data_IF_652386712259
#
_entry.id   IF_652386712259
#
_cell.length_a   1.000
_cell.length_b   1.000
_cell.length_c   1.000
_cell.angle_alpha   90.00
_cell.angle_beta   90.00
_cell.angle_gamma   90.00
#
_symmetry.space_group_name_H-M   'P 1'
#
loop_
_entity.id
_entity.type
_entity.pdbx_description
1 polymer ?
#
# COMPACT_ATOMS: atom_id res chain seq x y z
N UNK A 1 -14.04 -4.88 0.50
CA UNK A 1 -12.64 -5.76 0.48
C UNK A 1 -11.47 -5.49 0.93
N UNK A 2 -11.20 -6.54 1.91
CA UNK A 2 -10.10 -6.20 2.31
C UNK A 2 -9.02 -6.76 1.22
N UNK A 3 -8.22 -6.53 0.74
CA UNK A 3 -7.14 -6.48 -0.28
C UNK A 3 -5.69 -7.49 0.68
N UNK A 4 -5.78 -8.74 0.98
CA UNK A 4 -4.58 -9.10 1.58
C UNK A 4 -3.18 -9.00 1.68
N UNK A 5 -3.08 -9.59 -0.31
CA UNK A 5 -1.78 -9.16 -1.30
C UNK A 5 -1.37 -8.23 -1.35
N UNK A 6 -2.20 -6.93 -1.66
CA UNK A 6 -1.81 -5.29 -1.37
C UNK A 6 -1.38 -4.77 -0.15
N UNK A 7 -1.84 -5.63 1.38
CA UNK A 7 -1.74 -5.11 2.38
C UNK A 7 -0.90 -5.59 2.75
N UNK A 8 -0.04 -7.00 2.51
CA UNK A 8 1.11 -7.77 2.61
C UNK A 8 2.56 -6.67 1.91
N UNK A 9 2.20 -6.44 0.83
CA UNK A 9 3.34 -5.64 -0.08
C UNK A 9 3.85 -4.48 0.20
N UNK A 10 2.68 -3.65 0.91
CA UNK A 10 2.51 -2.07 1.37
C UNK A 10 3.17 -2.55 2.88
N UNK A 11 3.23 -3.26 3.46
CA UNK A 11 3.86 -3.81 5.10
C UNK A 11 5.32 -4.33 4.47
N UNK A 12 5.48 -5.09 3.64
CA UNK A 12 7.04 -5.62 3.67
C UNK A 12 7.82 -4.35 2.63
N UNK A 13 7.38 -3.61 1.95
CA UNK A 13 7.94 -2.20 1.95
C UNK A 13 8.68 -1.13 2.77
N UNK A 14 7.19 -0.90 3.69
CA UNK A 14 7.69 -0.19 4.47
C UNK A 14 8.93 -0.95 5.60
N UNK A 15 8.84 -2.24 5.97
CA UNK A 15 9.68 -2.82 6.77
C UNK A 15 11.60 -3.51 5.75
N UNK A 16 10.88 -3.11 4.69
CA UNK A 16 12.19 -3.00 3.27
C UNK A 16 13.00 -1.80 3.33
N UNK A 17 11.72 -0.36 3.66
CA UNK A 17 12.57 0.58 3.56
C UNK A 17 13.23 1.07 5.42
N UNK A 18 13.77 0.34 5.95
CA UNK A 18 13.64 0.31 7.45
C UNK A 18 12.65 1.51 8.15
N UNK A 19 11.49 1.37 8.05
CA UNK A 19 10.06 1.95 9.36
C UNK A 19 10.40 1.89 9.96
N UNK A 20 10.41 2.96 11.00
CA UNK A 20 9.87 2.76 12.18
C UNK A 20 8.69 1.95 12.68
N UNK A 21 9.14 0.57 13.36
CA UNK A 21 7.51 0.14 14.08
C UNK A 21 6.54 0.77 14.21
N UNK A 22 6.86 1.77 14.84
CA UNK A 22 5.54 2.67 15.28
C UNK A 22 4.45 3.11 14.55
N UNK A 23 5.51 3.20 13.42
CA UNK A 23 4.74 4.34 12.44
C UNK A 23 4.19 3.09 11.24
N UNK A 24 4.71 1.51 11.30
CA UNK A 24 4.29 0.95 10.79
C UNK A 24 2.79 0.43 11.32
N UNK A 25 2.42 0.14 13.15
CA UNK A 25 1.62 0.07 13.32
C UNK A 25 0.54 1.24 13.38
N UNK A 26 0.94 2.30 12.92
CA UNK A 26 0.00 3.56 12.49
C UNK A 26 -0.84 3.57 11.40
N UNK A 27 -0.17 3.52 10.27
CA UNK A 27 -0.41 2.33 9.22
C UNK A 27 -1.13 1.25 8.74
N UNK A 28 -1.04 0.51 10.17
CA UNK A 28 -1.72 -0.75 10.18
C UNK A 28 -3.03 -0.13 10.98
N UNK A 29 -3.12 0.53 11.83
CA UNK A 29 -4.36 1.31 12.40
C UNK A 29 -5.36 1.92 11.71
N UNK A 30 -4.57 2.47 10.86
CA UNK A 30 -5.32 3.50 9.36
C UNK A 30 -5.91 2.48 8.19
N UNK A 31 -5.17 1.83 7.86
CA UNK A 31 -5.74 1.03 7.13
C UNK A 31 -6.99 -0.30 7.83
N UNK A 32 -7.02 -0.92 8.84
CA UNK A 32 -8.08 -1.48 9.39
C UNK A 32 -9.48 -0.31 9.21
N UNK A 33 -9.13 1.12 9.56
CA UNK A 33 -10.19 2.13 9.49
C UNK A 33 -10.81 2.35 8.26
N UNK A 34 -10.05 1.99 7.27
CA UNK A 34 -10.57 2.10 5.94
C UNK A 34 -11.62 2.00 5.36
N UNK A 35 -12.71 2.90 5.17
CA UNK A 35 -14.26 2.51 4.27
C UNK A 35 -13.85 2.03 3.13
N UNK A 36 -14.75 0.92 2.69
CA UNK A 36 -14.68 -0.15 1.43
C UNK A 36 -14.74 0.75 0.25
N UNK A 37 -15.20 1.96 0.35
CA UNK A 37 -14.95 3.22 -1.30
C UNK A 37 -13.64 4.19 -0.58
N UNK A 38 -13.01 4.03 0.40
CA UNK A 38 -11.88 5.35 0.25
C UNK A 38 -10.58 4.53 -0.21
N UNK A 39 -10.13 5.85 -0.83
CA UNK A 39 -8.82 5.07 -1.73
C UNK A 39 -7.76 4.90 -0.66
N UNK A 40 -7.26 3.80 -1.15
CA UNK A 40 -6.04 3.17 -0.19
C UNK A 40 -4.67 4.01 -0.25
N UNK A 41 -4.25 5.01 1.01
CA UNK A 41 -3.32 5.89 0.91
C UNK A 41 -2.32 4.91 0.80
N UNK A 42 -1.30 5.47 0.05
CA UNK A 42 0.64 5.36 0.44
C UNK A 42 0.81 5.19 1.35
N UNK A 43 1.31 4.04 1.76
CA UNK A 43 2.14 4.02 2.95
C UNK A 43 3.70 4.99 3.37
N UNK A 44 3.96 4.83 2.68
CA UNK A 44 5.47 6.10 2.29
C UNK A 44 5.35 7.50 2.58
N UNK A 45 3.99 7.86 1.93
CA UNK A 45 3.64 9.51 2.32
C UNK A 45 2.56 9.46 3.32
N UNK A 46 2.01 8.57 4.34
CA UNK A 46 1.51 8.43 5.38
C UNK A 46 2.70 8.67 6.54
N UNK A 47 3.90 8.16 6.22
CA UNK A 47 4.98 7.98 6.96
C UNK A 47 5.60 9.73 7.30
N UNK A 48 5.23 10.41 6.55
CA UNK A 48 5.81 11.75 5.82
C UNK A 48 4.19 12.65 6.52
N UNK A 49 3.72 12.13 6.80
CA UNK A 49 1.99 12.95 7.42
C UNK A 49 0.91 13.25 6.27
N UNK A 50 1.40 12.72 5.35
CA UNK A 50 0.42 12.88 3.93
C UNK A 50 -0.29 11.70 3.68
N UNK A 51 -1.60 11.83 3.11
CA UNK A 51 -2.32 11.12 2.56
C UNK A 51 -2.56 11.09 1.07
N UNK A 52 -1.35 10.83 0.35
CA UNK A 52 -1.52 10.30 -0.88
C UNK A 52 -2.22 9.20 -1.42
N UNK A 53 -2.94 8.79 -2.82
CA UNK A 53 -3.94 7.85 -3.16
C UNK A 53 -2.99 6.73 -3.46
N UNK A 54 -2.77 5.75 -3.74
CA UNK A 54 -2.42 4.72 -4.32
C UNK A 54 -3.34 4.52 -6.06
N UNK A 55 -2.60 4.49 -6.95
CA UNK A 55 -3.41 4.68 -8.19
C UNK A 55 -3.49 2.71 -8.66
N UNK A 56 -4.23 2.10 -9.29
CA UNK A 56 -3.82 0.92 -10.08
C UNK A 56 -2.97 0.94 -11.39
N UNK A 57 -2.44 0.44 -11.91
CA UNK A 57 -2.10 0.47 -12.73
C UNK A 57 -2.79 -0.87 -13.40
N UNK A 58 -2.86 -0.83 -14.99
CA UNK A 58 -2.46 -2.10 -15.72
C UNK A 58 -1.59 -3.32 -14.93
N UNK A 59 -2.52 -4.21 -14.89
CA UNK A 59 -2.08 -5.90 -14.02
C UNK A 59 -0.99 -6.16 -15.28
N UNK A 60 0.32 -6.60 -14.81
CA UNK A 60 1.05 -7.07 -15.50
C UNK A 60 1.61 -8.27 -15.39
N UNK A 61 1.54 -9.39 -16.34
CA UNK A 61 1.15 -10.85 -16.23
C UNK A 61 0.68 -11.14 -14.84
N UNK A 62 1.16 -11.89 -14.03
CA UNK A 62 0.67 -11.97 -12.46
C UNK A 62 1.19 -11.23 -11.54
N UNK A 63 1.07 -10.21 -11.96
CA UNK A 63 1.06 -8.52 -10.69
C UNK A 63 0.24 -7.23 -11.10
N UNK A 64 -0.88 -6.97 -10.01
CA UNK A 64 -1.44 -6.05 -10.37
C UNK A 64 -0.63 -4.98 -9.36
N UNK A 65 0.39 -3.45 -10.34
CA UNK A 65 0.81 -2.84 -10.10
C UNK A 65 0.22 -1.73 -9.59
N UNK A 66 0.41 -1.55 -8.37
CA UNK A 66 -0.45 0.14 -7.57
C UNK A 66 0.87 1.14 -7.52
N UNK A 67 0.44 2.98 -7.89
CA UNK A 67 1.61 3.68 -7.75
C UNK A 67 1.11 4.83 -7.27
N UNK A 68 1.71 5.46 -6.48
CA UNK A 68 1.74 6.69 -5.80
C UNK A 68 2.26 7.74 -6.66
N UNK A 69 1.46 8.55 -7.01
CA UNK A 69 2.17 9.54 -7.88
C UNK A 69 2.88 10.75 -7.25
N UNK A 70 2.65 10.64 -5.91
CA UNK A 70 3.18 11.80 -5.22
C UNK A 70 4.83 11.55 -4.66
N UNK A 71 4.74 10.15 -4.20
CA UNK A 71 6.35 9.71 -3.84
C UNK A 71 6.65 8.43 -5.00
N UNK A 72 6.56 8.70 -6.03
CA UNK A 72 6.54 7.62 -7.46
C UNK A 72 7.01 6.23 -6.71
N UNK A 73 6.96 5.81 -5.75
CA UNK A 73 6.79 4.43 -5.58
C UNK A 73 5.70 3.61 -6.34
N UNK A 74 6.32 2.47 -6.81
CA UNK A 74 5.30 1.16 -7.09
C UNK A 74 5.65 0.19 -5.80
N UNK A 75 4.19 -0.64 -6.13
CA UNK A 75 4.25 -1.86 -5.56
C UNK A 75 3.66 -2.65 -6.32
N UNK A 76 4.20 -3.83 -6.29
CA UNK A 76 4.04 -4.77 -7.33
C UNK A 76 3.05 -6.03 -6.40
N UNK A 77 2.00 -5.77 -6.97
CA UNK A 77 0.74 -7.20 -5.96
C UNK A 77 0.90 -8.34 -6.37
N UNK A 78 1.49 -9.12 -6.00
CA UNK A 78 0.68 -10.74 -6.69
C UNK A 78 -0.90 -11.06 -6.77
N UNK A 79 -1.02 -11.46 -8.07
CA UNK A 79 -2.42 -11.73 -8.30
C UNK A 79 -2.52 -13.16 -7.79
N UNK A 80 -2.69 -13.57 -6.69
CA UNK A 80 -3.16 -15.28 -6.63
C UNK A 80 -3.88 -15.77 -7.68
N UNK A 81 -3.43 -16.86 -8.56
CA UNK A 81 -3.86 -17.14 -9.53
C UNK A 81 -4.88 -18.32 -8.74
N UNK A 82 -6.11 -18.22 -8.54
CA UNK A 82 -7.38 -19.42 -8.52
C UNK A 82 -7.34 -20.37 -9.10
#
# INVERSE_FOLDING_TARGET
MQNPPLFHALLDHLEAIDAPPMEIQRFVDRWHRLKPHERIPCPVCYLNGEEQPLTPLDAQGNTEPVFCSACRTQYDIPIDET
#
